data_IF_299016293166
#
_entry.id   IF_299016293166
#
_cell.length_a   1.000
_cell.length_b   1.000
_cell.length_c   1.000
_cell.angle_alpha   90.00
_cell.angle_beta   90.00
_cell.angle_gamma   90.00
#
_symmetry.space_group_name_H-M   'P 1'
#
loop_
_entity.id
_entity.type
_entity.pdbx_description
1 polymer ?
#
# COMPACT_ATOMS: atom_id res chain seq x y z
N UNK A 1 -26.98 -6.26 -21.62
CA UNK A 1 -26.51 -6.33 -20.49
C UNK A 1 -24.72 -7.27 -20.67
N UNK A 2 -23.85 -6.65 -20.40
CA UNK A 2 -22.82 -7.15 -20.82
C UNK A 2 -22.40 -7.93 -19.92
N UNK A 3 -22.11 -9.64 -20.06
CA UNK A 3 -21.43 -9.94 -19.44
C UNK A 3 -20.84 -9.62 -17.98
N UNK A 4 -21.18 -10.25 -16.42
CA UNK A 4 -20.49 -10.23 -15.61
C UNK A 4 -19.82 -11.41 -15.21
N UNK A 5 -18.71 -11.18 -16.82
CA UNK A 5 -17.51 -12.01 -16.58
C UNK A 5 -17.01 -11.75 -15.20
N UNK A 6 -17.11 -12.55 -14.46
CA UNK A 6 -16.39 -12.36 -12.47
C UNK A 6 -15.02 -12.60 -13.45
N UNK A 7 -14.09 -11.93 -13.01
CA UNK A 7 -12.66 -12.03 -13.50
C UNK A 7 -12.02 -12.24 -12.66
N UNK A 8 -11.54 -13.71 -12.61
CA UNK A 8 -10.97 -14.24 -11.64
C UNK A 8 -9.43 -13.71 -11.52
N UNK A 9 -9.37 -13.83 -10.71
CA UNK A 9 -8.09 -13.35 -9.75
C UNK A 9 -7.18 -14.33 -9.97
N UNK A 10 -5.97 -13.85 -10.37
CA UNK A 10 -4.62 -14.88 -10.86
C UNK A 10 -4.03 -15.51 -9.30
N UNK A 11 -4.38 -16.41 -9.81
CA UNK A 11 -4.27 -17.06 -8.01
C UNK A 11 -2.58 -17.06 -7.24
N UNK A 12 -1.45 -17.00 -8.31
CA UNK A 12 -0.62 -16.08 -7.75
C UNK A 12 -0.45 -15.25 -7.08
N UNK A 13 -1.58 -13.83 -7.70
CA UNK A 13 -1.52 -12.96 -7.52
C UNK A 13 -2.01 -13.23 -5.58
N UNK A 14 -3.51 -13.60 -5.43
CA UNK A 14 -3.98 -13.67 -4.25
C UNK A 14 -2.94 -14.85 -3.34
N UNK A 15 -1.69 -15.92 -3.45
CA UNK A 15 -0.77 -16.19 -3.07
C UNK A 15 -0.25 -15.02 -2.37
N UNK A 16 0.42 -14.26 -3.02
CA UNK A 16 1.38 -12.69 -2.75
C UNK A 16 1.09 -12.45 -1.86
N UNK A 17 -0.65 -11.92 -1.95
CA UNK A 17 -1.04 -10.46 -0.81
C UNK A 17 -1.56 -11.47 0.04
N UNK A 18 -2.07 -12.63 -0.01
CA UNK A 18 -1.99 -13.56 1.48
C UNK A 18 -0.89 -13.71 2.11
N UNK A 19 0.31 -13.93 1.81
CA UNK A 19 1.39 -13.77 1.89
C UNK A 19 1.75 -12.44 2.60
N UNK A 20 1.78 -11.37 2.11
CA UNK A 20 2.42 -10.13 2.81
C UNK A 20 1.38 -9.90 3.41
N UNK A 21 -0.04 -10.47 4.11
CA UNK A 21 -1.05 -10.06 5.07
C UNK A 21 -0.73 -10.70 6.46
N UNK A 22 -0.09 -12.01 6.25
CA UNK A 22 0.17 -12.76 6.96
C UNK A 22 1.76 -12.35 7.85
N UNK A 23 2.50 -12.04 6.84
CA UNK A 23 4.08 -11.69 7.51
C UNK A 23 3.82 -10.57 8.50
N UNK A 24 4.51 -10.95 9.71
CA UNK A 24 4.49 -10.27 11.00
C UNK A 24 5.75 -10.61 11.22
N UNK A 25 6.52 -9.00 11.53
CA UNK A 25 7.82 -8.79 12.02
C UNK A 25 7.56 -9.08 13.32
N UNK A 26 8.70 -10.38 14.43
CA UNK A 26 9.06 -10.42 15.80
C UNK A 26 9.05 -8.57 16.44
N UNK A 27 9.37 -8.47 17.30
CA UNK A 27 9.60 -6.90 18.49
C UNK A 27 11.35 -6.83 17.63
N UNK A 28 12.06 -7.83 17.99
CA UNK A 28 13.56 -7.34 16.97
C UNK A 28 13.39 -7.01 15.91
N UNK A 29 12.93 -7.37 14.87
CA UNK A 29 13.36 -7.26 13.77
C UNK A 29 12.04 -6.17 12.97
N UNK A 30 11.16 -5.65 13.94
CA UNK A 30 11.22 -3.93 14.06
C UNK A 30 11.74 -3.11 14.63
N UNK A 31 12.30 -3.53 15.31
CA UNK A 31 13.47 -2.64 15.67
C UNK A 31 14.59 -2.57 14.80
N UNK A 32 15.38 -3.56 14.01
CA UNK A 32 16.19 -3.38 13.43
C UNK A 32 15.84 -2.76 12.08
N UNK A 33 14.47 -2.81 11.02
CA UNK A 33 14.02 -2.60 10.39
C UNK A 33 13.53 -0.89 10.77
N UNK A 34 13.36 -0.19 11.70
CA UNK A 34 12.71 1.18 11.81
C UNK A 34 13.92 1.98 11.85
N UNK A 35 15.05 1.68 12.32
CA UNK A 35 16.12 2.19 13.24
C UNK A 35 17.26 3.36 12.10
N UNK A 36 17.14 2.39 10.85
CA UNK A 36 17.77 3.08 9.15
C UNK A 36 17.07 3.91 8.81
N UNK A 37 15.75 3.88 8.61
CA UNK A 37 14.45 4.74 7.74
C UNK A 37 13.09 4.74 8.68
N UNK A 38 13.12 6.01 8.66
CA UNK A 38 10.95 6.12 8.77
C UNK A 38 10.38 4.94 7.89
N UNK A 39 9.71 4.06 8.45
CA UNK A 39 8.75 3.29 7.67
C UNK A 39 8.01 3.80 6.86
N UNK A 40 7.46 3.59 5.96
CA UNK A 40 6.39 3.70 4.99
C UNK A 40 4.70 3.49 5.20
N UNK A 41 3.98 3.90 5.38
CA UNK A 41 2.70 3.16 5.32
C UNK A 41 1.87 3.30 4.07
N UNK A 42 1.62 1.97 3.18
CA UNK A 42 0.61 2.47 2.12
C UNK A 42 -0.70 1.37 2.11
N UNK A 43 -1.01 2.14 1.46
CA UNK A 43 -3.16 2.08 1.52
C UNK A 43 -3.57 1.67 -0.16
N UNK A 44 -3.06 2.09 -0.84
CA UNK A 44 -2.89 1.98 -2.42
C UNK A 44 -2.32 0.71 -3.17
N UNK A 45 -2.41 0.71 -4.20
CA UNK A 45 -1.40 -0.84 -5.44
C UNK A 45 -0.68 -1.36 -4.48
N UNK A 46 0.27 -0.36 -3.78
CA UNK A 46 1.63 -0.77 -3.46
C UNK A 46 1.55 -1.87 -2.27
N UNK A 47 0.46 -1.86 -1.85
CA UNK A 47 -0.18 -3.14 -0.68
C UNK A 47 0.25 -4.45 -1.32
N UNK A 48 0.42 -4.44 -2.52
CA UNK A 48 0.49 -5.78 -3.83
C UNK A 48 2.08 -6.08 -3.87
N UNK A 49 2.63 -6.98 -3.33
CA UNK A 49 4.00 -7.64 -3.41
C UNK A 49 4.70 -7.19 -5.14
N UNK A 50 3.88 -7.48 -6.22
CA UNK A 50 4.43 -7.10 -7.50
C UNK A 50 3.89 -6.16 -7.76
N UNK A 51 3.60 -5.21 -7.59
CA UNK A 51 3.35 -3.69 -7.69
C UNK A 51 4.50 -3.00 -7.34
N UNK A 52 4.89 -3.65 -5.86
CA UNK A 52 5.85 -2.70 -5.32
C UNK A 52 7.49 -3.38 -5.78
N UNK A 53 7.16 -4.84 -6.08
CA UNK A 53 8.34 -5.11 -6.61
C UNK A 53 9.00 -4.45 -8.06
N UNK A 54 7.55 -4.36 -9.09
CA UNK A 54 7.98 -3.20 -10.27
C UNK A 54 8.48 -2.02 -9.93
N UNK A 55 7.75 -1.37 -9.27
CA UNK A 55 8.10 -0.14 -8.85
C UNK A 55 9.51 -0.14 -8.14
N UNK A 56 10.12 -0.67 -7.51
CA UNK A 56 11.39 -1.13 -7.24
C UNK A 56 12.53 -1.70 -8.51
N UNK A 57 12.12 -1.98 -9.49
CA UNK A 57 12.53 -2.39 -10.72
C UNK A 57 12.67 -4.04 -10.32
N UNK A 58 12.69 -4.89 -9.70
CA UNK A 58 12.84 -5.92 -8.84
C UNK A 58 12.02 -7.38 -10.53
N UNK A 59 12.36 -8.45 -10.65
CA UNK A 59 12.09 -8.73 -12.18
C UNK A 59 11.46 -10.06 -11.32
N UNK A 60 10.12 -10.79 -11.99
CA UNK A 60 9.56 -11.62 -12.25
C UNK A 60 8.83 -12.14 -10.55
N UNK A 61 8.60 -13.35 -10.00
CA UNK A 61 8.11 -14.01 -8.83
C UNK A 61 8.98 -13.74 -7.58
N UNK A 62 10.47 -13.93 -8.00
CA UNK A 62 11.37 -13.75 -6.87
C UNK A 62 11.70 -12.22 -6.05
N UNK A 63 11.61 -11.66 -6.86
CA UNK A 63 11.37 -9.96 -6.81
C UNK A 63 10.09 -9.56 -6.01
N UNK A 64 8.72 -10.23 -6.37
CA UNK A 64 7.64 -9.95 -5.64
C UNK A 64 7.92 -10.68 -4.35
N UNK A 65 8.26 -11.95 -4.14
CA UNK A 65 8.51 -12.41 -2.73
C UNK A 65 9.60 -11.83 -1.71
N UNK A 66 10.59 -11.07 -2.69
CA UNK A 66 11.66 -10.31 -1.78
C UNK A 66 10.81 -9.46 -1.03
N UNK A 67 9.87 -8.47 -1.56
CA UNK A 67 8.95 -7.30 -1.52
C UNK A 67 8.23 -7.84 -0.07
N UNK A 68 7.91 -9.00 0.18
CA UNK A 68 6.87 -9.39 1.20
C UNK A 68 8.38 -9.24 2.83
N UNK A 69 9.14 -9.73 2.69
CA UNK A 69 10.16 -9.63 3.72
C UNK A 69 9.98 -8.13 4.29
N UNK A 70 10.07 -7.04 3.14
CA UNK A 70 9.81 -5.84 3.80
C UNK A 70 8.39 -4.95 4.47
N UNK A 71 7.37 -6.36 4.29
CA UNK A 71 5.78 -5.73 4.36
C UNK A 71 5.65 -6.66 5.73
N UNK A 72 4.95 -5.21 6.36
CA UNK A 72 3.33 -5.82 7.71
C UNK A 72 2.04 -5.53 7.14
N UNK A 73 1.39 -6.20 8.01
CA UNK A 73 0.14 -5.44 8.08
C UNK A 73 0.37 -3.95 9.18
N UNK A 74 -0.96 -2.91 8.61
CA UNK A 74 -0.94 -1.79 9.80
C UNK A 74 -1.98 -1.40 9.75
N UNK A 75 -2.50 -0.78 10.33
CA UNK A 75 -3.54 0.03 10.84
C UNK A 75 -3.66 1.43 11.28
N UNK A 76 -4.27 2.28 10.43
CA UNK A 76 -3.88 3.65 10.44
C UNK A 76 -5.28 4.48 10.60
N UNK A 77 -5.30 5.06 12.00
CA UNK A 77 -6.43 5.45 12.57
C UNK A 77 -6.98 6.93 12.03
N UNK A 78 -8.17 7.32 12.28
CA UNK A 78 -8.31 8.75 12.03
C UNK A 78 -8.48 9.03 10.52
N UNK A 79 -8.48 8.12 9.77
CA UNK A 79 -8.81 8.30 7.81
C UNK A 79 -9.54 7.55 7.33
N UNK A 80 -9.70 7.70 6.35
CA UNK A 80 -10.70 6.51 5.45
C UNK A 80 -9.83 6.92 4.37
N UNK A 81 -10.29 5.79 3.52
CA UNK A 81 -10.21 5.67 2.04
C UNK A 81 -11.48 6.19 1.15
N UNK A 82 -10.63 6.71 0.05
CA UNK A 82 -11.88 7.05 -1.07
C UNK A 82 -10.76 7.15 -2.35
N UNK A 83 -11.66 7.84 -3.48
CA UNK A 83 -11.36 7.48 -4.73
C UNK A 83 -11.15 8.93 -5.56
N UNK A 84 -9.79 9.13 -5.78
CA UNK A 84 -9.67 10.50 -6.68
C UNK A 84 -10.41 10.37 -8.33
N UNK A 85 -11.58 11.38 -8.30
CA UNK A 85 -12.85 10.71 -9.58
C UNK A 85 -12.27 10.49 -10.91
N UNK A 86 -10.93 11.19 -11.14
CA UNK A 86 -10.78 11.28 -12.83
C UNK A 86 -9.29 10.43 -12.87
N UNK A 87 -8.43 10.20 -11.82
CA UNK A 87 -7.65 9.01 -11.94
C UNK A 87 -8.00 7.64 -11.79
N UNK A 88 -9.41 7.17 -11.03
CA UNK A 88 -9.25 6.44 -10.52
C UNK A 88 -8.52 5.39 -9.83
N UNK A 89 -7.69 6.26 -8.82
CA UNK A 89 -6.55 5.72 -7.52
C UNK A 89 -6.96 5.93 -6.50
N UNK A 90 -6.86 4.98 -5.76
CA UNK A 90 -7.48 5.26 -4.06
C UNK A 90 -6.05 6.14 -3.30
N UNK A 91 -7.10 7.06 -2.90
CA UNK A 91 -6.20 7.59 -1.65
C UNK A 91 -6.80 7.89 -0.16
N UNK A 92 -6.42 8.27 0.69
CA UNK A 92 -6.74 8.47 1.85
C UNK A 92 -7.00 10.60 2.61
N UNK A 93 -7.91 10.32 2.88
CA UNK A 93 -7.83 11.46 3.85
C UNK A 93 -8.21 11.52 5.30
N UNK A 94 -8.39 12.32 5.96
CA UNK A 94 -8.23 12.60 7.32
C UNK A 94 -9.68 12.55 7.68
N UNK A 95 -10.20 11.70 9.05
CA UNK A 95 -11.44 12.15 9.15
C UNK A 95 -11.21 12.17 11.05
N UNK A 96 -12.29 13.20 11.50
CA UNK A 96 -12.67 13.18 12.97
C UNK A 96 -13.19 12.02 13.52
N UNK A 97 -13.89 11.20 12.64
CA UNK A 97 -14.89 9.89 12.90
C UNK A 97 -13.47 8.92 13.32
N UNK A 98 -14.62 7.98 14.27
CA UNK A 98 -13.15 6.50 14.49
C UNK A 98 -13.36 5.67 13.44
N UNK A 99 -12.48 5.97 12.17
CA UNK A 99 -12.51 5.12 11.05
C UNK A 99 -10.80 4.75 11.36
N UNK A 100 -10.56 3.64 10.30
CA UNK A 100 -9.07 3.31 10.32
C UNK A 100 -9.07 2.69 8.85
N UNK A 101 -7.83 2.53 8.41
CA UNK A 101 -7.08 2.08 7.20
C UNK A 101 -6.66 0.95 7.41
N UNK A 102 -6.91 0.11 6.59
CA UNK A 102 -6.14 -1.48 6.69
C UNK A 102 -4.98 -1.04 5.59
N UNK A 103 -3.69 -1.36 5.57
CA UNK A 103 -2.75 -0.94 4.72
C UNK A 103 -1.70 -2.20 5.17
N UNK A 104 -0.12 -1.86 4.57
CA UNK A 104 1.27 -2.42 4.71
C UNK A 104 1.70 -1.43 5.32
N UNK A 105 2.39 -1.73 6.33
CA UNK A 105 4.16 -1.10 6.79
C UNK A 105 5.14 -1.56 5.74
N UNK A 106 6.23 -0.61 5.12
CA UNK A 106 6.93 -0.94 4.40
C UNK A 106 7.95 -0.32 5.20
N UNK A 107 9.07 -1.30 5.60
CA UNK A 107 10.69 -0.95 6.29
C UNK A 107 12.00 -1.45 5.52
N UNK A 108 12.77 -1.44 6.33
CA UNK A 108 14.29 -2.43 5.41
C UNK A 108 14.65 -2.21 4.40
N UNK A 109 13.94 -0.72 3.65
CA UNK A 109 14.44 -0.51 2.77
C UNK A 109 15.95 0.34 2.67
N UNK A 110 16.81 0.47 1.28
CA UNK A 110 17.59 1.15 0.79
C UNK A 110 16.88 2.85 0.43
N UNK A 111 17.41 3.95 0.90
CA UNK A 111 17.45 5.12 0.51
C UNK A 111 16.50 5.66 -0.46
N UNK A 112 17.36 4.77 -1.95
CA UNK A 112 17.35 4.84 -2.85
C UNK A 112 15.34 4.11 -3.14
N UNK A 113 15.00 3.07 -2.48
CA UNK A 113 13.99 2.10 -2.99
C UNK A 113 12.95 3.22 -2.93
N UNK A 114 12.91 3.99 -1.29
CA UNK A 114 12.09 5.14 -0.69
C UNK A 114 11.69 6.16 -1.70
N UNK A 115 12.79 6.51 -2.26
CA UNK A 115 12.27 7.58 -3.44
C UNK A 115 12.02 6.85 -4.70
N UNK A 116 12.12 5.75 -5.40
CA UNK A 116 10.95 5.22 -6.25
C UNK A 116 9.35 5.13 -5.84
N UNK A 117 9.15 4.76 -4.70
CA UNK A 117 8.24 4.57 -3.97
C UNK A 117 7.62 5.98 -3.63
N UNK A 118 7.89 7.19 -3.46
CA UNK A 118 7.88 8.49 -3.42
C UNK A 118 7.68 9.05 -4.80
N UNK A 119 8.21 9.10 -6.35
CA UNK A 119 7.67 9.09 -7.38
C UNK A 119 7.09 8.04 -7.73
N UNK A 120 6.20 6.83 -7.51
CA UNK A 120 5.30 6.36 -7.95
C UNK A 120 3.75 6.91 -7.32
N UNK A 121 4.07 7.55 -5.50
CA UNK A 121 2.67 8.08 -5.43
C UNK A 121 2.62 9.07 -6.05
N UNK A 122 3.27 9.87 -6.64
CA UNK A 122 3.09 11.86 -6.87
C UNK A 122 2.71 12.42 -5.64
N UNK A 123 3.86 12.83 -5.15
CA UNK A 123 4.21 13.82 -3.86
C UNK A 123 3.04 15.53 -4.02
N UNK A 124 2.88 15.68 -5.47
CA UNK A 124 2.40 16.79 -6.00
C UNK A 124 0.94 17.38 -5.11
N UNK A 125 0.21 16.04 -5.26
CA UNK A 125 -1.31 16.16 -5.13
C UNK A 125 -1.26 15.23 -3.61
N UNK A 126 -0.18 15.43 -2.36
CA UNK A 126 -0.48 14.11 -0.96
C UNK A 126 0.50 15.45 -0.11
N UNK A 127 0.27 15.79 1.34
CA UNK A 127 0.64 16.23 1.95
C UNK A 127 1.55 15.01 2.47
N UNK A 128 2.98 14.42 2.87
CA UNK A 128 3.76 13.91 3.38
C UNK A 128 3.74 14.29 5.28
N UNK A 129 2.93 13.25 5.62
CA UNK A 129 2.62 13.17 6.90
C UNK A 129 3.39 12.42 8.23
N UNK A 130 3.60 12.52 9.09
CA UNK A 130 4.07 11.25 9.91
C UNK A 130 3.19 10.75 10.86
N UNK A 131 2.48 9.30 11.03
CA UNK A 131 1.32 9.66 11.54
C UNK A 131 1.47 8.05 12.63
N UNK A 132 0.85 7.73 13.50
CA UNK A 132 0.75 6.92 14.23
C UNK A 132 0.42 5.14 14.05
N UNK A 133 1.08 4.54 12.85
CA UNK A 133 0.24 3.30 13.01
C UNK A 133 0.49 1.82 13.98
N UNK A 134 -0.56 1.38 13.70
CA UNK A 134 -0.71 -0.19 14.49
C UNK A 134 -0.09 -1.12 13.85
N UNK A 135 0.58 -2.08 14.24
CA UNK A 135 1.04 -3.28 13.30
C UNK A 135 0.94 -4.07 14.81
N UNK A 136 0.79 -5.74 14.32
CA UNK A 136 0.64 -7.00 14.69
C UNK A 136 1.64 -7.56 14.55
N UNK A 137 2.52 -8.20 15.70
CA UNK A 137 3.60 -9.03 15.66
C UNK A 137 2.94 -10.61 15.77
N UNK A 138 4.23 -11.21 15.80
CA UNK A 138 4.30 -12.85 15.53
C UNK A 138 4.06 -13.38 16.56
N UNK A 139 3.85 -12.53 17.74
CA UNK A 139 3.31 -13.11 19.17
C UNK A 139 1.73 -12.53 19.67
N UNK A 140 1.00 -11.45 18.78
CA UNK A 140 0.12 -11.25 18.61
C UNK A 140 0.09 -9.73 19.67
N UNK A 141 0.91 -9.22 19.78
CA UNK A 141 1.17 -8.39 20.40
C UNK A 141 1.00 -6.78 19.41
N UNK A 142 0.89 -5.95 19.70
CA UNK A 142 -0.10 -4.89 19.04
C UNK A 142 1.27 -3.64 19.38
N UNK A 143 2.06 -3.36 18.30
CA UNK A 143 3.02 -2.04 18.31
C UNK A 143 2.62 -0.88 18.03
N UNK A 144 3.05 0.33 18.13
CA UNK A 144 2.35 1.36 17.56
C UNK A 144 4.14 2.04 16.94
N UNK A 145 3.97 2.58 16.03
CA UNK A 145 5.54 2.86 15.13
C UNK A 145 4.25 4.34 14.44
N UNK A 146 6.12 4.85 14.19
CA UNK A 146 5.78 6.32 13.57
C UNK A 146 6.35 5.54 11.77
N UNK A 147 5.11 6.05 11.20
CA UNK A 147 5.21 6.21 9.63
C UNK A 147 4.98 7.21 9.00
N UNK A 148 5.89 7.64 7.44
CA UNK A 148 5.40 8.44 7.08
C UNK A 148 4.24 7.84 5.88
N UNK A 149 3.62 8.78 5.90
CA UNK A 149 1.98 8.53 4.97
C UNK A 149 1.85 9.77 3.93
N UNK A 150 0.95 9.24 2.98
CA UNK A 150 0.58 10.25 1.83
C UNK A 150 -0.64 10.43 2.00
N UNK A 151 -1.25 11.54 2.37
CA UNK A 151 -2.68 12.13 2.69
C UNK A 151 -2.70 12.84 1.36
N UNK A 152 -3.90 12.91 0.97
CA UNK A 152 -4.92 13.96 0.09
C UNK A 152 -4.82 15.20 0.57
N UNK A 153 -3.85 16.10 -0.33
CA UNK A 153 -3.98 17.78 0.22
C UNK A 153 -4.85 18.61 -0.78
N UNK A 154 -5.47 18.16 -1.93
CA UNK A 154 -5.94 18.76 -2.67
C UNK A 154 -7.74 18.90 -2.41
N UNK A 155 -8.38 19.56 -3.12
CA UNK A 155 -9.83 19.51 -3.02
C UNK A 155 -10.65 17.82 -2.82
N UNK A 156 -11.44 18.40 -1.53
CA UNK A 156 -12.20 17.25 -1.67
C UNK A 156 -13.23 16.93 -2.92
N UNK A 157 -13.34 18.36 -3.89
CA UNK A 157 -14.58 18.31 -5.07
C UNK A 157 -13.68 17.45 -5.76
N UNK A 158 -12.51 16.79 -6.13
CA UNK A 158 -11.78 16.01 -6.48
C UNK A 158 -11.95 14.53 -6.42
N UNK A 159 -12.60 14.63 -5.35
CA UNK A 159 -12.78 13.01 -4.74
C UNK A 159 -14.53 12.09 -4.50
N UNK A 160 -14.08 10.96 -5.05
CA UNK A 160 -15.60 10.26 -5.00
C UNK A 160 -15.71 9.28 -4.07
N UNK A 161 -17.00 9.25 -3.28
CA UNK A 161 -17.25 8.40 -1.99
C UNK A 161 -17.15 6.96 -2.45
N UNK A 162 -16.58 6.33 -3.62
CA UNK A 162 -16.20 5.10 -3.80
C UNK A 162 -15.02 4.32 -2.68
N UNK A 163 -15.90 2.98 -2.60
CA UNK A 163 -14.74 2.14 -1.71
C UNK A 163 -13.83 1.24 -2.90
N UNK A 164 -12.10 1.50 -2.51
CA UNK A 164 -11.29 0.72 -3.09
C UNK A 164 -11.20 -0.32 -2.40
N UNK A 165 -10.94 -1.57 -2.86
CA UNK A 165 -10.09 -2.85 -2.27
C UNK A 165 -8.90 -3.42 -3.23
N UNK A 166 -7.51 -3.83 -2.50
CA UNK A 166 -6.83 -4.45 -3.57
C UNK A 166 -7.14 -5.41 -4.39
N UNK A 167 -8.84 -6.17 -3.89
CA UNK A 167 -9.44 -7.06 -4.66
C UNK A 167 -9.72 -6.47 -5.63
N UNK A 168 -10.47 -5.20 -5.94
CA UNK A 168 -10.55 -4.21 -7.07
C UNK A 168 -9.88 -4.25 -8.22
N UNK A 169 -8.35 -4.03 -7.66
CA UNK A 169 -7.24 -3.49 -8.62
C UNK A 169 -7.01 -4.99 -9.12
N UNK A 170 -6.87 -6.26 -8.16
CA UNK A 170 -6.39 -7.32 -9.24
C UNK A 170 -7.39 -8.06 -9.91
N UNK A 171 -8.57 -7.38 -10.21
CA UNK A 171 -9.75 -7.67 -10.74
C UNK A 171 -9.07 -7.08 -11.99
N UNK A 172 -8.70 -6.26 -12.35
CA UNK A 172 -8.19 -5.40 -13.75
C UNK A 172 -7.38 -5.95 -14.41
N UNK A 173 -7.19 -5.98 -15.92
CA UNK A 173 -6.71 -6.75 -16.78
C UNK A 173 -5.25 -6.54 -16.31
N UNK A 174 -4.17 -7.02 -16.14
CA UNK A 174 -2.85 -7.57 -16.16
C UNK A 174 -2.07 -6.55 -17.16
N UNK A 175 -2.62 -6.14 -18.85
CA UNK A 175 -2.20 -4.96 -19.71
C UNK A 175 -2.70 -4.18 -19.53
N UNK A 176 -3.38 -3.36 -18.50
CA UNK A 176 -3.59 -2.30 -18.22
C UNK A 176 -2.35 -1.64 -17.44
N UNK A 177 -1.54 -2.43 -16.90
CA UNK A 177 -0.12 -1.45 -16.23
C UNK A 177 0.77 -1.23 -17.10
N UNK A 178 1.05 -1.79 -17.67
CA UNK A 178 1.65 -1.75 -19.25
C UNK A 178 1.56 -0.60 -19.87
N UNK A 179 0.53 0.12 -20.04
CA UNK A 179 0.00 1.33 -21.15
C UNK A 179 -0.41 2.43 -20.39
N UNK A 180 -0.08 2.05 -18.85
CA UNK A 180 -0.07 3.72 -17.97
C UNK A 180 1.41 4.38 -17.70
N UNK A 181 2.31 3.16 -18.56
CA UNK A 181 3.74 3.77 -18.46
C UNK A 181 4.21 4.14 -19.51
N UNK A 182 3.78 4.15 -20.53
CA UNK A 182 3.57 5.06 -21.79
C UNK A 182 3.22 6.54 -22.05
N UNK A 183 2.85 7.09 -20.83
CA UNK A 183 2.53 8.58 -21.20
C UNK A 183 3.20 9.52 -20.22
#
# INVERSE_FOLDING_TARGET
MPDDLKRQIHHEDLRLYSLALKHRWTKQEVYREITTNVPMFVYCPLMLPWVLAKVLGLKGREGAEETVTHMTRATLRHHFRTMIKYQGRPTIVYSKRETAVDGILIAGLQKKAYAQIEEYIGPEQHSKEIEEVEIELVNDEKLIVAAHVYVWNESVSLLEATHWTPLDFMKRPRYQLEDEDRK
#
